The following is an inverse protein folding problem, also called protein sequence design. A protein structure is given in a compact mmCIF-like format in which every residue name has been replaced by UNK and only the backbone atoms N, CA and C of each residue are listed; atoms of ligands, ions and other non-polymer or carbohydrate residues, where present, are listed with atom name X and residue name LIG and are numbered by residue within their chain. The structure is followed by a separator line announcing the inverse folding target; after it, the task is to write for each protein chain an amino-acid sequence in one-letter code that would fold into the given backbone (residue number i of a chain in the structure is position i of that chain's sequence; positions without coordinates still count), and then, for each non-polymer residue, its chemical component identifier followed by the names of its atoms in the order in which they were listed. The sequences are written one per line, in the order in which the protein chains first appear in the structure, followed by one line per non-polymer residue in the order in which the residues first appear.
data_IF_687125245629
#
_entry.id   IF_687125245629
#
_cell.length_a   1.000
_cell.length_b   1.000
_cell.length_c   1.000
_cell.angle_alpha   90.00
_cell.angle_beta   90.00
_cell.angle_gamma   90.00
#
_symmetry.space_group_name_H-M   'P 1'
#
loop_
_entity.id
_entity.type
_entity.pdbx_description
1 polymer ?
#
# COMPACT_ATOMS: atom_id res chain seq x y z
N UNK A 1 13.67 11.90 -32.29
CA UNK A 1 12.04 11.18 -31.93
C UNK A 1 10.95 11.88 -32.83
N UNK A 2 10.49 11.19 -33.16
CA UNK A 2 9.02 11.87 -34.22
C UNK A 2 7.97 12.28 -32.68
N UNK A 3 8.09 13.56 -32.33
CA UNK A 3 7.14 14.02 -31.32
C UNK A 3 5.56 13.23 -31.51
N UNK A 4 5.24 12.20 -30.49
CA UNK A 4 4.12 11.39 -30.94
C UNK A 4 2.50 12.85 -30.39
N UNK A 5 1.82 12.71 -31.61
CA UNK A 5 0.51 12.83 -31.38
C UNK A 5 -0.47 13.31 -30.28
N UNK A 6 -1.34 13.86 -29.60
CA UNK A 6 -2.39 13.52 -29.06
C UNK A 6 -2.93 12.23 -29.74
N UNK A 7 -4.09 11.27 -28.53
CA UNK A 7 -5.09 10.30 -28.87
C UNK A 7 -5.87 10.55 -27.49
N UNK A 8 -6.68 9.28 -28.13
CA UNK A 8 -8.01 8.65 -27.48
C UNK A 8 -7.74 7.46 -27.52
N UNK A 9 -7.26 6.59 -26.16
CA UNK A 9 -7.30 5.08 -26.33
C UNK A 9 -8.28 4.68 -25.36
N UNK A 10 -8.89 3.66 -25.49
CA UNK A 10 -9.72 2.96 -25.23
C UNK A 10 -8.97 1.97 -23.58
N UNK A 11 -9.74 1.61 -22.33
CA UNK A 11 -9.50 0.89 -21.73
C UNK A 11 -10.38 -0.43 -22.02
N UNK A 12 -10.27 -1.24 -21.79
CA UNK A 12 -11.09 -2.32 -22.49
C UNK A 12 -11.65 -3.32 -20.64
N UNK A 13 -10.36 -2.64 -19.50
CA UNK A 13 -10.92 -3.40 -18.31
C UNK A 13 -12.17 -2.83 -17.42
N UNK A 14 -11.91 -1.22 -18.16
CA UNK A 14 -12.46 -0.32 -17.17
C UNK A 14 -13.97 0.09 -18.43
N UNK A 15 -13.65 -0.23 -19.41
CA UNK A 15 -14.65 0.41 -20.50
C UNK A 15 -14.44 1.98 -20.77
N UNK A 16 -13.43 2.74 -20.53
CA UNK A 16 -13.18 3.97 -20.26
C UNK A 16 -12.67 4.38 -21.58
N UNK A 17 -12.45 5.48 -21.90
CA UNK A 17 -11.02 6.43 -22.47
C UNK A 17 -10.27 7.57 -22.24
N UNK A 18 -9.07 7.19 -22.43
CA UNK A 18 -7.64 8.14 -21.79
C UNK A 18 -7.48 8.83 -22.89
N UNK A 19 -7.30 10.06 -22.72
CA UNK A 19 -6.01 10.75 -23.53
C UNK A 19 -5.30 10.38 -23.03
N UNK A 20 -4.30 10.27 -24.01
CA UNK A 20 -2.66 10.47 -23.89
C UNK A 20 -2.21 12.27 -24.91
N UNK A 21 -1.41 12.56 -24.25
CA UNK A 21 -1.02 14.16 -24.28
C UNK A 21 0.04 14.25 -24.22
N UNK A 22 1.41 13.55 -24.78
CA UNK A 22 2.67 13.51 -24.53
C UNK A 22 3.25 15.59 -24.02
N UNK A 23 2.90 16.02 -24.82
CA UNK A 23 3.53 17.59 -24.75
C UNK A 23 3.42 18.46 -23.89
N UNK A 24 1.79 17.66 -23.02
CA UNK A 24 1.43 18.65 -21.79
C UNK A 24 2.70 18.35 -20.48
N UNK A 25 3.77 16.97 -20.72
CA UNK A 25 4.62 17.36 -19.85
C UNK A 25 5.85 18.70 -20.07
N UNK A 26 5.77 19.08 -20.87
CA UNK A 26 6.57 20.60 -21.52
C UNK A 26 5.54 21.54 -20.68
N UNK A 27 4.67 21.25 -20.36
CA UNK A 27 4.03 22.80 -19.44
C UNK A 27 4.58 22.84 -18.40
N UNK A 28 5.08 24.26 -17.91
CA UNK A 28 5.59 24.84 -16.97
C UNK A 28 4.81 24.93 -15.79
N UNK A 29 5.31 24.27 -14.64
CA UNK A 29 4.77 23.80 -13.97
C UNK A 29 5.04 25.38 -12.74
N UNK A 30 4.06 25.57 -12.14
CA UNK A 30 4.44 26.71 -11.01
C UNK A 30 4.69 26.28 -9.84
N UNK A 31 5.37 26.77 -9.34
CA UNK A 31 5.76 26.92 -7.63
C UNK A 31 4.90 26.03 -6.88
N UNK A 32 3.52 26.04 -7.04
CA UNK A 32 2.45 25.48 -6.27
C UNK A 32 2.57 23.91 -6.40
N UNK A 33 3.38 23.39 -7.38
CA UNK A 33 3.16 22.17 -6.80
C UNK A 33 4.82 21.46 -6.62
N UNK A 34 4.61 21.87 -5.42
CA UNK A 34 6.19 21.44 -4.45
C UNK A 34 5.17 19.95 -3.98
N UNK A 35 5.30 19.33 -4.78
CA UNK A 35 5.00 17.65 -4.28
C UNK A 35 6.61 17.64 -3.98
N UNK A 36 7.00 17.47 -2.60
CA UNK A 36 8.31 17.41 -1.93
C UNK A 36 7.85 16.31 -1.52
N UNK A 37 8.03 15.15 -2.60
CA UNK A 37 8.16 13.84 -2.86
C UNK A 37 9.40 12.83 -1.59
N UNK A 38 10.34 14.23 -1.98
CA UNK A 38 11.60 14.22 -0.74
C UNK A 38 10.80 13.94 0.88
N UNK A 39 10.20 14.00 1.48
CA UNK A 39 9.59 14.42 2.72
C UNK A 39 8.24 13.12 3.12
N UNK A 40 7.50 12.59 2.22
CA UNK A 40 6.50 11.65 2.69
C UNK A 40 7.12 10.51 3.89
N UNK A 41 8.83 10.58 3.63
CA UNK A 41 9.18 8.96 4.32
C UNK A 41 9.31 10.01 5.60
N UNK A 42 8.52 10.58 6.10
CA UNK A 42 8.61 11.49 7.91
C UNK A 42 8.48 10.05 8.63
N UNK A 43 9.41 8.91 8.67
CA UNK A 43 9.38 7.59 9.60
C UNK A 43 8.44 8.12 10.46
N UNK A 44 7.23 7.54 10.75
CA UNK A 44 7.03 7.52 12.24
C UNK A 44 7.86 6.52 13.29
N UNK A 45 8.45 7.28 13.70
CA UNK A 45 9.50 6.44 14.97
C UNK A 45 9.29 5.35 15.05
N UNK A 46 9.75 3.95 15.38
CA UNK A 46 9.78 3.17 15.46
C UNK A 46 8.46 2.74 16.92
N UNK A 47 9.26 3.63 17.63
CA UNK A 47 8.58 3.53 19.18
C UNK A 47 7.15 3.77 18.93
N UNK A 48 6.83 5.05 18.07
CA UNK A 48 5.67 5.38 17.85
C UNK A 48 4.90 4.10 16.88
N UNK A 49 5.16 3.49 16.32
CA UNK A 49 4.37 2.72 15.26
C UNK A 49 3.23 1.45 15.85
N UNK A 50 2.11 1.99 15.62
CA UNK A 50 1.73 0.63 16.17
C UNK A 50 1.54 -0.71 15.67
N UNK A 51 2.30 -1.17 14.36
CA UNK A 51 3.03 -2.09 13.88
C UNK A 51 4.00 -2.93 14.40
N UNK A 52 5.05 -2.29 14.96
CA UNK A 52 6.22 -2.77 15.57
C UNK A 52 6.35 -2.75 17.11
N UNK A 53 7.51 -3.63 17.35
CA UNK A 53 7.20 -4.26 18.30
C UNK A 53 7.92 -3.23 19.72
N UNK A 54 7.57 -3.46 21.08
CA UNK A 54 6.59 -4.25 21.66
C UNK A 54 5.30 -4.55 21.56
N UNK A 55 4.93 -3.05 20.76
CA UNK A 55 3.16 -2.60 20.68
C UNK A 55 2.55 -3.94 20.11
N UNK A 56 2.74 -4.45 19.07
CA UNK A 56 1.85 -4.66 17.90
C UNK A 56 2.12 -6.74 18.89
N UNK A 57 2.71 -7.03 19.39
CA UNK A 57 3.32 -8.37 19.91
C UNK A 57 1.82 -9.07 20.77
N UNK A 58 1.00 -8.08 20.95
CA UNK A 58 -0.05 -8.16 21.85
C UNK A 58 -1.20 -8.07 21.22
N UNK A 59 -1.07 -8.19 19.92
CA UNK A 59 -2.02 -7.81 18.82
C UNK A 59 -2.91 -9.33 18.52
N UNK A 60 -4.08 -9.57 18.30
CA UNK A 60 -4.71 -10.98 18.00
C UNK A 60 -4.32 -10.92 16.62
N UNK A 61 -3.27 -11.98 16.22
CA UNK A 61 -3.32 -12.42 14.95
C UNK A 61 -4.57 -12.97 14.26
N UNK A 62 -4.86 -12.63 12.82
CA UNK A 62 -5.84 -13.96 12.45
C UNK A 62 -5.14 -14.81 11.96
N UNK A 63 -3.65 -14.78 11.06
CA UNK A 63 -2.85 -15.04 10.73
C UNK A 63 -1.13 -14.54 11.16
N UNK A 64 -0.56 -15.91 10.79
CA UNK A 64 1.29 -15.71 11.07
C UNK A 64 1.24 -16.30 10.24
N UNK A 65 2.54 -16.00 9.56
CA UNK A 65 3.90 -16.79 8.81
C UNK A 65 5.04 -16.37 9.43
N UNK A 66 5.68 -17.80 9.90
CA UNK A 66 7.13 -17.28 10.53
C UNK A 66 7.00 -17.63 12.10
N UNK A 67 7.89 -18.12 13.43
CA UNK A 67 7.53 -18.16 14.25
C UNK A 67 6.79 -17.38 14.95
N UNK A 68 5.99 -17.91 15.92
CA UNK A 68 4.85 -16.78 16.32
C UNK A 68 5.53 -15.41 17.42
N UNK A 69 7.13 -15.82 18.24
CA UNK A 69 7.86 -14.30 18.85
C UNK A 69 9.02 -13.53 17.52
N UNK A 70 8.86 -14.47 15.99
CA UNK A 70 9.63 -13.65 15.17
C UNK A 70 9.09 -13.79 13.86
N UNK A 71 7.99 -13.22 13.66
CA UNK A 71 6.73 -13.75 12.56
C UNK A 71 7.40 -12.78 11.44
N UNK A 72 7.06 -12.95 10.20
CA UNK A 72 7.74 -12.48 9.10
C UNK A 72 6.52 -11.43 8.32
N UNK A 73 5.15 -12.05 8.42
CA UNK A 73 4.14 -11.27 8.37
C UNK A 73 2.98 -12.16 8.89
N UNK A 74 2.22 -10.88 9.39
CA UNK A 74 1.17 -11.18 10.58
C UNK A 74 0.11 -10.32 9.81
N UNK A 75 -1.13 -10.96 9.95
CA UNK A 75 -2.55 -10.22 9.78
C UNK A 75 -3.60 -10.26 10.52
N UNK A 76 -3.99 -8.93 11.11
CA UNK A 76 -4.80 -8.30 12.07
C UNK A 76 -6.39 -8.06 11.91
N UNK A 77 -7.00 -7.98 12.35
CA UNK A 77 -8.58 -7.70 12.02
C UNK A 77 -8.25 -5.91 11.84
N UNK A 78 -8.70 -4.93 11.23
CA UNK A 78 -8.69 -3.56 10.92
C UNK A 78 -9.09 -3.05 12.25
N UNK A 79 -8.96 -2.36 13.02
CA UNK A 79 -9.52 -1.46 14.17
C UNK A 79 -10.57 -0.59 13.53
N UNK A 80 -10.68 -0.42 12.28
CA UNK A 80 -11.03 0.95 12.08
C UNK A 80 -11.74 0.50 10.42
N UNK A 81 -12.83 -0.70 10.36
CA UNK A 81 -12.76 -1.12 9.23
C UNK A 81 -13.96 -0.50 8.71
N UNK A 82 -13.93 -0.55 7.57
CA UNK A 82 -14.73 0.24 6.40
C UNK A 82 -16.49 -0.62 6.19
N UNK A 83 -16.00 -1.92 6.71
CA UNK A 83 -17.60 -2.39 6.35
C UNK A 83 -17.38 -3.87 7.74
N UNK A 84 -18.63 -4.06 7.80
CA UNK A 84 -19.07 -5.20 9.06
C UNK A 84 -19.83 -6.52 8.64
N UNK A 85 -20.06 -6.95 9.52
CA UNK A 85 -20.59 -8.22 9.17
C UNK A 85 -22.07 -7.81 9.20
N UNK A 86 -22.69 -7.32 10.61
CA UNK A 86 -23.90 -6.84 10.85
C UNK A 86 -23.93 -5.29 10.09
N UNK A 87 -23.37 -4.67 8.93
CA UNK A 87 -23.97 -3.95 8.04
C UNK A 87 -24.42 -4.64 6.59
N UNK A 88 -25.87 -4.16 7.05
CA UNK A 88 -26.65 -4.80 5.74
C UNK A 88 -26.43 -4.03 4.39
N UNK A 89 -25.67 -3.08 4.23
CA UNK A 89 -25.55 -2.06 2.90
C UNK A 89 -24.17 -2.33 2.74
N UNK A 90 -23.56 -2.69 4.15
CA UNK A 90 -21.62 -2.67 3.66
C UNK A 90 -21.34 -4.01 4.12
N UNK A 91 -21.66 -5.01 3.88
CA UNK A 91 -21.54 -6.30 4.71
C UNK A 91 -20.17 -6.81 4.30
N UNK A 92 -19.51 -6.89 4.94
CA UNK A 92 -17.71 -7.62 5.15
C UNK A 92 -17.09 -7.75 6.25
N UNK A 93 -15.69 -7.97 6.04
CA UNK A 93 -14.49 -8.19 7.21
C UNK A 93 -13.71 -7.12 6.31
N UNK A 94 -12.60 -6.50 7.33
CA UNK A 94 -11.28 -6.05 6.55
C UNK A 94 -10.31 -6.06 7.75
N UNK A 95 -9.03 -6.69 6.93
CA UNK A 95 -8.25 -7.10 7.58
C UNK A 95 -6.94 -5.85 7.75
N UNK A 96 -6.02 -5.86 8.14
CA UNK A 96 -4.33 -5.56 8.15
C UNK A 96 -3.40 -6.59 7.87
N UNK A 97 -2.74 -6.70 6.97
CA UNK A 97 -1.50 -7.87 6.43
C UNK A 97 -0.70 -6.58 6.70
N UNK A 98 0.58 -6.98 7.99
CA UNK A 98 1.85 -6.26 8.37
C UNK A 98 3.24 -7.20 7.47
N UNK A 99 3.20 -6.73 6.34
CA UNK A 99 4.14 -7.45 5.47
C UNK A 99 5.72 -7.77 6.38
N UNK A 100 5.91 -7.49 7.18
CA UNK A 100 7.22 -7.53 7.93
C UNK A 100 7.81 -6.67 9.42
N UNK A 101 8.70 -7.01 10.25
CA UNK A 101 8.54 -6.29 10.96
C UNK A 101 9.51 -5.48 11.18
N UNK A 102 10.51 -5.22 10.45
CA UNK A 102 10.93 -3.96 9.77
C UNK A 102 10.46 -2.92 9.15
N UNK A 103 10.73 -1.95 10.43
CA UNK A 103 9.28 -0.92 9.66
C UNK A 103 10.47 0.19 9.06
N UNK A 104 11.64 -0.37 8.49
CA UNK A 104 12.23 0.59 7.56
C UNK A 104 11.82 0.02 5.84
N UNK A 105 12.11 -1.04 5.53
CA UNK A 105 11.74 -1.60 4.84
C UNK A 105 10.76 -1.35 3.39
N UNK A 106 10.48 -1.13 2.73
CA UNK A 106 9.33 -0.62 1.82
C UNK A 106 9.04 -2.19 0.83
N UNK A 107 8.11 -2.36 0.02
CA UNK A 107 8.32 -3.66 -0.08
C UNK A 107 8.19 -4.16 -1.58
N UNK A 108 9.38 -3.08 -1.99
CA UNK A 108 10.63 -3.10 -3.23
C UNK A 108 11.46 -3.58 -2.79
N UNK A 109 12.07 -3.50 -1.42
CA UNK A 109 13.58 -4.21 -0.83
C UNK A 109 12.86 -5.29 -0.11
N UNK A 110 11.82 -5.96 0.35
CA UNK A 110 11.74 -7.47 -0.01
C UNK A 110 12.57 -8.41 -0.80
N UNK A 111 12.57 -9.75 -0.09
CA UNK A 111 13.28 -10.39 -0.80
C UNK A 111 12.21 -11.20 -1.77
N UNK A 112 12.54 -11.80 -3.18
CA UNK A 112 11.38 -11.95 -4.02
C UNK A 112 10.30 -13.23 -3.29
N UNK A 113 11.29 -14.32 -2.20
CA UNK A 113 10.10 -15.45 -1.23
C UNK A 113 9.66 -14.47 -0.20
N UNK A 114 9.95 -13.45 0.51
CA UNK A 114 8.94 -12.54 1.40
C UNK A 114 7.84 -12.17 0.94
N UNK A 115 7.96 -11.62 -0.93
CA UNK A 115 6.97 -11.21 -1.73
C UNK A 115 6.11 -12.14 -2.07
N UNK A 116 6.44 -13.41 -2.50
CA UNK A 116 5.84 -15.00 -2.30
C UNK A 116 4.83 -14.87 -1.50
N UNK A 117 5.46 -15.12 -0.29
CA UNK A 117 4.63 -15.42 0.75
C UNK A 117 3.44 -14.62 1.37
N UNK A 118 3.88 -13.18 0.93
CA UNK A 118 2.46 -11.81 1.01
C UNK A 118 1.93 -12.36 0.37
N UNK A 119 1.94 -12.53 -0.88
CA UNK A 119 0.48 -13.10 -2.07
C UNK A 119 -0.30 -14.44 -1.86
N UNK A 120 0.70 -15.33 -0.78
CA UNK A 120 0.20 -16.72 -0.67
C UNK A 120 -1.00 -16.09 0.60
N UNK A 121 -1.45 -15.28 1.48
CA UNK A 121 -1.85 -14.56 2.32
C UNK A 121 -3.03 -14.67 1.86
#
# INVERSE_FOLDING_TARGET
MAKSSAELRKDYIQDKYVIIAPRRLDRPHGSDVNFDLASVHQSVKKEHCVFCHPRFKSEKALLIIGPKENWQIKVVKNKYPAVALDNKKAYGVQEVVVETPDHKKQLEELTVAQVEKILEV
#
